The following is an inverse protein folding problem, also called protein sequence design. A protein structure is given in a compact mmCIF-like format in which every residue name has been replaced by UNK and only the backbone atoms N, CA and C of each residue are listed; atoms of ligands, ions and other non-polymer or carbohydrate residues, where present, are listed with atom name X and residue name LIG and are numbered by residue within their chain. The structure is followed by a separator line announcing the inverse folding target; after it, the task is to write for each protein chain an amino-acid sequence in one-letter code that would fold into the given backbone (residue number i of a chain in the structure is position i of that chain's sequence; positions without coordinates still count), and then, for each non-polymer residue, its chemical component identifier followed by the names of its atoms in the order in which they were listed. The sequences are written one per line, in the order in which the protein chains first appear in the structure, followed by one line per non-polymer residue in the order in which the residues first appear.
data_IF_483957663177
#
_entry.id   IF_483957663177
#
_cell.length_a   1.000
_cell.length_b   1.000
_cell.length_c   1.000
_cell.angle_alpha   90.00
_cell.angle_beta   90.00
_cell.angle_gamma   90.00
#
_symmetry.space_group_name_H-M   'P 1'
#
loop_
_entity.id
_entity.type
_entity.pdbx_description
1 polymer ?
#
# COMPACT_ATOMS: atom_id res chain seq x y z
N UNK A 1 -0.72 -1.01 9.25
CA UNK A 1 -1.76 -1.88 10.21
C UNK A 1 -2.47 -2.68 8.66
N UNK A 2 -2.49 -3.96 9.87
CA UNK A 2 -3.39 -5.02 8.74
C UNK A 2 -4.52 -4.96 9.34
N UNK A 3 -5.62 -4.92 8.96
CA UNK A 3 -6.71 -4.36 9.60
C UNK A 3 -7.89 -6.17 9.50
N UNK A 4 -8.61 -6.38 11.18
CA UNK A 4 -8.88 -7.80 11.29
C UNK A 4 -9.79 -8.80 10.02
N UNK A 5 -10.64 -7.80 9.13
CA UNK A 5 -11.25 -8.53 8.51
C UNK A 5 -9.98 -8.61 7.39
N UNK A 6 -9.03 -8.19 7.07
CA UNK A 6 -8.30 -8.14 6.05
C UNK A 6 -7.08 -9.65 6.05
N UNK A 7 -6.98 -9.76 7.74
CA UNK A 7 -6.41 -11.29 7.99
C UNK A 7 -6.29 -12.65 7.82
N UNK A 8 -7.87 -12.44 7.27
CA UNK A 8 -8.75 -13.49 6.87
C UNK A 8 -8.34 -14.48 5.66
N UNK A 9 -7.85 -13.20 4.51
CA UNK A 9 -6.79 -13.72 3.45
C UNK A 9 -5.06 -14.29 3.56
N UNK A 10 -4.48 -13.98 4.58
CA UNK A 10 -3.40 -14.40 5.05
C UNK A 10 -3.41 -16.33 5.08
N UNK A 11 -2.24 -16.97 4.40
CA UNK A 11 -2.11 -18.81 5.31
C UNK A 11 -1.02 -18.98 5.36
N UNK A 12 -0.31 -17.82 6.09
CA UNK A 12 1.13 -17.59 7.27
C UNK A 12 0.86 -17.94 8.60
N UNK A 13 1.68 -18.12 9.40
CA UNK A 13 1.15 -18.55 10.48
C UNK A 13 1.23 -16.80 10.80
N UNK A 14 1.11 -16.16 11.78
CA UNK A 14 0.98 -14.86 12.42
C UNK A 14 2.48 -14.38 12.77
N UNK A 15 3.28 -15.47 13.24
CA UNK A 15 5.12 -15.51 13.38
C UNK A 15 5.45 -15.31 12.06
N UNK A 16 5.23 -15.74 10.92
CA UNK A 16 5.73 -15.21 9.53
C UNK A 16 5.18 -14.06 9.08
N UNK A 17 3.85 -13.47 9.48
CA UNK A 17 3.38 -12.60 8.35
C UNK A 17 3.89 -11.21 9.64
N UNK A 18 4.72 -11.34 10.91
CA UNK A 18 4.70 -10.45 11.98
C UNK A 18 6.50 -10.34 11.55
N UNK A 19 7.20 -11.25 10.80
CA UNK A 19 8.45 -11.03 9.90
C UNK A 19 8.43 -10.38 8.70
N UNK A 20 7.16 -10.54 7.93
CA UNK A 20 7.99 -10.01 6.56
C UNK A 20 7.01 -8.23 6.54
N UNK A 21 6.04 -8.03 8.09
CA UNK A 21 5.48 -6.72 8.28
C UNK A 21 6.57 -5.74 8.85
N UNK A 22 7.65 -6.51 9.51
CA UNK A 22 8.69 -6.04 10.28
C UNK A 22 9.60 -5.75 9.34
N UNK A 23 10.20 -6.55 8.41
CA UNK A 23 11.11 -6.78 6.93
C UNK A 23 10.55 -5.51 5.86
N UNK A 24 9.16 -5.36 5.81
CA UNK A 24 8.75 -4.63 4.26
C UNK A 24 8.21 -3.42 4.96
N UNK A 25 7.51 -3.08 6.28
CA UNK A 25 7.16 -1.63 6.40
C UNK A 25 8.43 -0.86 6.77
N UNK A 26 8.14 0.47 6.24
CA UNK A 26 9.04 1.93 6.39
C UNK A 26 8.24 2.11 8.08
N UNK A 27 9.02 1.94 9.10
CA UNK A 27 8.50 1.96 9.91
C UNK A 27 9.40 3.59 10.42
N UNK A 28 8.57 4.08 11.14
CA UNK A 28 8.63 5.51 11.47
C UNK A 28 8.98 6.70 10.76
N UNK A 29 8.56 6.51 9.31
CA UNK A 29 8.60 7.03 8.05
C UNK A 29 7.53 8.48 8.48
N UNK A 30 6.73 8.68 9.29
CA UNK A 30 5.50 9.32 9.27
C UNK A 30 6.39 10.33 10.38
N UNK A 31 6.76 9.50 11.56
CA UNK A 31 7.83 10.33 12.47
C UNK A 31 8.56 11.11 12.21
N UNK A 32 9.54 10.82 11.52
CA UNK A 32 11.08 11.37 10.61
C UNK A 32 10.75 12.62 9.53
N UNK A 33 9.09 12.09 9.28
CA UNK A 33 9.13 13.30 7.98
C UNK A 33 7.55 14.08 8.21
N UNK A 34 6.38 13.71 8.49
CA UNK A 34 5.41 14.42 8.41
C UNK A 34 4.79 15.00 10.11
N UNK A 35 5.62 15.10 11.06
CA UNK A 35 5.80 15.28 12.29
C UNK A 35 6.05 17.18 12.33
N UNK A 36 6.55 17.81 11.80
CA UNK A 36 6.22 19.17 11.35
C UNK A 36 6.02 19.58 9.96
N UNK A 37 4.87 18.58 9.50
CA UNK A 37 4.48 18.66 8.10
C UNK A 37 3.02 19.28 8.09
N UNK A 38 2.43 20.07 7.37
CA UNK A 38 1.08 20.61 7.71
C UNK A 38 0.48 18.97 7.30
N UNK A 39 -0.63 19.05 8.33
CA UNK A 39 -1.35 17.76 7.71
C UNK A 39 -2.36 17.34 6.48
N UNK A 40 -2.30 18.79 5.87
CA UNK A 40 -3.08 18.86 4.47
C UNK A 40 -1.82 18.60 3.53
N UNK A 41 -0.69 18.74 3.74
CA UNK A 41 0.28 18.29 2.76
C UNK A 41 0.95 16.45 2.96
N UNK A 42 0.17 16.06 3.80
CA UNK A 42 0.67 14.84 4.54
C UNK A 42 -0.66 13.40 3.72
N UNK A 43 -0.09 12.23 2.69
CA UNK A 43 -0.84 11.77 2.15
C UNK A 43 -0.44 10.17 2.92
N UNK A 44 -1.08 9.89 4.08
CA UNK A 44 -0.50 8.62 4.76
C UNK A 44 -0.89 7.39 3.94
N UNK A 45 -0.81 5.87 3.51
CA UNK A 45 -1.20 4.76 3.55
C UNK A 45 -2.09 4.21 4.53
N UNK A 46 -3.32 3.95 4.43
CA UNK A 46 -4.04 3.50 5.68
C UNK A 46 -4.00 2.24 6.61
N UNK A 47 -3.04 1.43 5.16
CA UNK A 47 -3.39 -0.12 5.87
C UNK A 47 -1.49 -0.50 5.10
N UNK A 48 -1.37 -1.34 5.78
CA UNK A 48 -0.11 -2.25 5.35
C UNK A 48 0.20 -2.87 3.91
N UNK A 49 1.49 -2.13 3.50
CA UNK A 49 1.57 -2.55 2.12
C UNK A 49 1.35 -4.49 1.88
N UNK A 50 1.39 -5.12 3.38
CA UNK A 50 1.35 -6.21 2.54
C UNK A 50 -0.59 -6.25 2.42
N UNK A 51 -1.36 -5.69 2.96
CA UNK A 51 -2.45 -5.60 2.48
C UNK A 51 -2.81 -4.80 1.05
N UNK A 52 -2.49 -3.57 0.68
CA UNK A 52 -2.47 -3.26 -0.70
C UNK A 52 -0.99 -2.27 -0.61
N UNK A 53 0.03 -2.30 -1.81
CA UNK A 53 0.73 -1.63 -1.58
C UNK A 53 0.60 0.08 -2.81
N UNK A 54 0.73 0.93 -1.84
CA UNK A 54 -0.13 1.62 -2.80
C UNK A 54 1.25 2.56 -3.37
N UNK A 55 2.15 1.83 -3.71
CA UNK A 55 3.85 2.36 -4.34
C UNK A 55 3.89 1.65 -5.64
N UNK A 56 3.20 0.33 -5.94
CA UNK A 56 2.93 -0.42 -7.18
C UNK A 56 2.00 -0.02 -7.79
N UNK A 57 2.38 -0.31 -9.29
CA UNK A 57 0.98 -0.52 -9.88
C UNK A 57 0.01 -1.26 -9.85
N UNK A 58 -1.35 -0.71 -10.46
CA UNK A 58 -2.25 -1.56 -9.82
C UNK A 58 -2.88 -2.08 -11.18
N UNK A 59 -2.02 -2.04 -12.40
CA UNK A 59 -2.05 -2.99 -13.48
C UNK A 59 -0.67 -4.14 -13.58
N UNK A 60 -1.05 -4.92 -13.26
CA UNK A 60 0.10 -6.40 -13.00
C UNK A 60 0.94 -6.13 -14.53
N UNK A 61 0.55 -6.13 -15.49
CA UNK A 61 0.99 -5.98 -16.60
C UNK A 61 1.97 -4.97 -16.77
N UNK A 62 1.79 -3.58 -16.06
CA UNK A 62 2.79 -2.52 -15.62
C UNK A 62 3.54 -2.69 -14.49
N UNK A 63 3.47 -3.37 -13.34
CA UNK A 63 4.01 -3.76 -12.12
C UNK A 63 4.46 -5.02 -11.99
N UNK A 64 6.49 -5.04 -12.55
CA UNK A 64 7.13 -6.56 -12.55
C UNK A 64 7.15 -6.99 -11.60
N UNK A 65 6.68 -6.58 -10.48
CA UNK A 65 7.04 -7.25 -9.32
C UNK A 65 5.78 -8.03 -9.10
N UNK A 66 4.93 -7.80 -9.91
CA UNK A 66 3.84 -8.93 -9.72
C UNK A 66 3.82 -10.07 -10.07
N UNK A 67 4.64 -10.11 -11.26
CA UNK A 67 5.45 -11.40 -11.80
C UNK A 67 5.93 -12.65 -10.88
N UNK A 68 6.28 -12.00 -9.94
CA UNK A 68 7.14 -12.86 -8.17
C UNK A 68 6.11 -12.54 -7.15
N UNK A 69 4.70 -12.21 -7.51
CA UNK A 69 3.76 -12.10 -6.59
C UNK A 69 3.42 -11.17 -5.41
N UNK A 70 4.92 -10.27 -5.67
CA UNK A 70 4.83 -8.62 -5.23
C UNK A 70 4.31 -7.17 -5.97
N UNK A 71 3.26 -7.58 -6.65
CA UNK A 71 2.41 -6.38 -7.00
C UNK A 71 1.59 -5.43 -6.32
N UNK A 72 0.84 -4.55 -6.48
CA UNK A 72 -0.01 -3.98 -5.73
C UNK A 72 -0.71 -4.15 -4.40
N UNK A 73 -1.38 -5.91 -4.77
CA UNK A 73 -1.94 -7.09 -3.60
C UNK A 73 -0.36 -8.44 -3.69
N UNK A 74 0.04 -8.51 -2.38
CA UNK A 74 1.01 -9.56 -2.40
C UNK A 74 0.30 -10.47 -2.40
N UNK A 75 0.42 -11.84 -2.94
CA UNK A 75 0.31 -12.97 -3.01
C UNK A 75 1.49 -13.80 -2.55
N UNK A 76 2.66 -13.74 -2.75
CA UNK A 76 4.25 -14.43 -1.90
C UNK A 76 4.53 -13.05 -1.18
N UNK A 77 5.96 -14.33 -0.25
CA UNK A 77 6.60 -13.39 0.87
C UNK A 77 7.93 -12.37 0.19
N UNK A 78 8.67 -12.11 0.49
CA UNK A 78 10.17 -11.64 -0.35
C UNK A 78 10.84 -12.91 -0.17
N UNK A 79 10.72 -13.97 0.33
CA UNK A 79 11.10 -15.21 -0.07
C UNK A 79 10.84 -16.44 -1.29
N UNK A 80 9.55 -15.87 -2.03
CA UNK A 80 9.00 -16.28 -2.78
C UNK A 80 7.64 -17.77 -2.45
N UNK A 81 7.49 -17.38 -0.92
CA UNK A 81 6.87 -18.62 -0.40
C UNK A 81 5.47 -17.68 -0.44
N UNK A 82 4.20 -18.84 -0.61
CA UNK A 82 2.91 -18.59 -0.19
C UNK A 82 2.70 -17.03 0.83
N UNK A 83 1.90 -16.47 0.46
CA UNK A 83 1.91 -15.08 1.75
C UNK A 83 -0.05 -15.32 1.89
N UNK A 84 -1.03 -15.13 0.74
CA UNK A 84 -2.11 -15.19 0.81
C UNK A 84 -2.70 -15.49 -0.61
N UNK A 85 -3.33 -16.19 -0.72
CA UNK A 85 -4.17 -16.52 -1.88
C UNK A 85 -5.79 -15.63 -2.18
N UNK A 86 -5.67 -14.56 -3.53
CA UNK A 86 -6.68 -13.25 -3.71
C UNK A 86 -7.27 -14.32 -5.36
N UNK A 87 -9.16 -14.43 -5.10
CA UNK A 87 -9.50 -14.28 -5.99
C UNK A 87 -9.24 -12.76 -7.01
N UNK A 88 -9.73 -12.63 -8.22
CA UNK A 88 -9.89 -10.83 -8.80
C UNK A 88 -10.63 -10.94 -8.32
N UNK A 89 -11.86 -11.12 -7.66
CA UNK A 89 -13.16 -10.16 -7.14
C UNK A 89 -12.34 -9.87 -5.97
N UNK A 90 -11.98 -10.59 -5.43
CA UNK A 90 -11.48 -9.96 -3.73
C UNK A 90 -9.91 -9.02 -3.80
N UNK A 91 -9.33 -9.05 -4.79
CA UNK A 91 -8.27 -8.52 -5.37
C UNK A 91 -8.70 -7.04 -5.85
N UNK A 92 -9.81 -7.11 -6.31
CA UNK A 92 -10.11 -5.92 -7.02
C UNK A 92 -11.26 -5.18 -5.48
N UNK A 93 -11.82 -5.70 -4.74
CA UNK A 93 -12.06 -4.90 -3.30
C UNK A 93 -11.11 -4.30 -2.87
N UNK A 94 -9.77 -4.99 -3.06
CA UNK A 94 -8.95 -4.81 -1.93
C UNK A 94 -8.52 -3.08 -2.95
N UNK A 95 -8.72 -3.22 -4.26
CA UNK A 95 -7.71 -1.46 -4.89
C UNK A 95 -9.10 -0.87 -4.61
N UNK A 96 -10.13 -0.99 -4.56
CA UNK A 96 -11.38 -0.20 -4.45
C UNK A 96 -11.56 0.24 -3.02
N UNK A 97 -10.91 -0.53 -1.75
CA UNK A 97 -11.47 -0.19 -0.49
C UNK A 97 -9.98 0.97 -0.04
N UNK A 98 -9.00 0.46 -0.61
CA UNK A 98 -7.69 1.49 -0.38
C UNK A 98 -6.54 1.86 -1.08
N UNK A 99 -6.63 0.95 -2.55
CA UNK A 99 -5.65 1.74 -3.36
C UNK A 99 -6.25 2.97 -3.80
N UNK A 100 -7.31 2.85 -4.28
CA UNK A 100 -7.86 3.99 -5.65
C UNK A 100 -8.28 5.13 -4.94
N UNK A 101 -8.49 5.37 -3.28
CA UNK A 101 -9.19 6.51 -2.33
C UNK A 101 -7.70 7.02 -2.11
N UNK A 102 -6.55 6.09 -2.04
CA UNK A 102 -5.20 6.54 -1.72
C UNK A 102 -4.75 7.42 -2.70
N UNK A 103 -4.71 6.94 -3.71
CA UNK A 103 -4.43 7.57 -4.73
C UNK A 103 -5.32 9.22 -5.31
N UNK A 104 -6.36 9.02 -5.12
CA UNK A 104 -7.77 10.04 -5.17
C UNK A 104 -7.26 11.25 -4.30
N UNK A 105 -6.89 10.83 -2.80
CA UNK A 105 -6.45 12.02 -2.13
C UNK A 105 -4.78 12.80 -2.46
N UNK A 106 -4.07 11.65 -3.03
CA UNK A 106 -2.81 12.47 -3.38
C UNK A 106 -2.67 13.47 -4.85
N UNK A 107 -3.73 12.89 -5.45
CA UNK A 107 -3.99 13.90 -7.08
C UNK A 107 -4.78 14.75 -6.56
N UNK A 108 -5.69 14.62 -5.77
CA UNK A 108 -6.48 16.07 -5.25
C UNK A 108 -6.01 16.91 -4.54
N UNK A 109 -4.62 16.22 -3.65
CA UNK A 109 -4.06 17.39 -2.69
C UNK A 109 -2.82 18.00 -3.91
N UNK A 110 -2.54 17.10 -4.49
CA UNK A 110 -1.47 17.69 -5.72
C UNK A 110 -2.04 18.89 -6.41
N UNK A 111 -2.99 18.56 -6.65
CA UNK A 111 -3.85 19.51 -7.97
C UNK A 111 -4.58 20.59 -7.10
N UNK A 112 -4.70 20.47 -5.86
CA UNK A 112 -5.21 21.64 -4.93
C UNK A 112 -3.55 23.02 -4.81
N UNK A 113 -2.74 22.20 -4.42
CA UNK A 113 -1.05 22.81 -4.42
C UNK A 113 -0.80 23.72 -6.17
N UNK A 114 -1.05 22.77 -7.11
CA UNK A 114 -0.68 23.37 -8.45
C UNK A 114 -1.50 24.75 -8.77
N UNK A 115 -2.88 24.05 -8.36
CA UNK A 115 -3.43 25.33 -8.97
C UNK A 115 -3.67 26.52 -7.99
N UNK A 116 -2.87 26.60 -6.51
CA UNK A 116 -2.60 27.78 -6.09
C UNK A 116 -1.13 28.40 -5.80
N UNK A 117 -0.16 27.79 -6.48
CA UNK A 117 1.06 27.95 -6.46
C UNK A 117 1.73 27.76 -7.57
N UNK A 118 0.67 27.44 -8.73
CA UNK A 118 1.66 27.29 -10.08
C UNK A 118 2.22 26.00 -10.15
N UNK A 119 2.69 25.36 -9.05
CA UNK A 119 3.57 24.43 -8.86
C UNK A 119 3.22 23.54 -7.72
N UNK A 120 3.70 21.92 -8.23
CA UNK A 120 3.90 21.28 -6.93
C UNK A 120 5.10 20.04 -6.78
N UNK A 121 5.44 19.69 -5.51
CA UNK A 121 6.50 18.48 -5.33
C UNK A 121 6.33 17.74 -4.52
N UNK A 122 5.99 16.74 -5.33
CA UNK A 122 5.88 15.15 -4.09
C UNK A 122 7.18 14.98 -4.14
#
# INVERSE_FOLDING_TARGET
MIPPAELADFVVSEEALMRELMRLTDWHTADLYAENADPADVVRAEVSRLVVDVERFADDRLERCATVGMGATYVKTCAGNPLRELSAARRTELLDRYYWPHHRRLDEAAAERLARFGHCVI
#
